data_IF_634296783923
#
_entry.id   IF_634296783923
#
_cell.length_a   1.000
_cell.length_b   1.000
_cell.length_c   1.000
_cell.angle_alpha   90.00
_cell.angle_beta   90.00
_cell.angle_gamma   90.00
#
_symmetry.space_group_name_H-M   'P 1'
#
loop_
_entity.id
_entity.type
_entity.pdbx_description
1 polymer ?
#
# COMPACT_ATOMS: atom_id res chain seq x y z
N UNK A 1 -7.12 -14.55 -62.35
CA UNK A 1 -8.08 -13.65 -61.55
C UNK A 1 -8.28 -14.07 -60.13
N UNK A 2 -7.46 -13.51 -59.26
CA UNK A 2 -6.86 -12.09 -58.23
C UNK A 2 -7.85 -11.22 -57.88
N UNK A 3 -7.85 -11.44 -56.46
CA UNK A 3 -9.20 -9.92 -55.92
C UNK A 3 -10.37 -10.89 -55.06
N UNK A 4 -10.50 -11.06 -54.02
CA UNK A 4 -10.38 -10.61 -52.45
C UNK A 4 -10.27 -11.30 -51.34
N UNK A 5 -9.60 -12.14 -50.94
CA UNK A 5 -9.47 -12.76 -49.38
C UNK A 5 -8.77 -12.28 -48.27
N UNK A 6 -8.12 -10.57 -48.65
CA UNK A 6 -7.56 -9.77 -47.68
C UNK A 6 -8.49 -8.71 -47.26
N UNK A 7 -9.47 -8.78 -46.28
CA UNK A 7 -9.94 -7.68 -45.53
C UNK A 7 -10.55 -8.22 -44.29
N UNK A 8 -10.37 -9.51 -43.87
CA UNK A 8 -10.88 -10.11 -42.22
C UNK A 8 -9.47 -9.99 -41.36
N UNK A 9 -8.83 -9.13 -41.40
CA UNK A 9 -7.72 -9.47 -40.56
C UNK A 9 -7.40 -8.12 -39.39
N UNK A 10 -7.53 -7.26 -40.59
CA UNK A 10 -7.36 -5.70 -40.42
C UNK A 10 -8.34 -5.19 -39.14
N UNK A 11 -9.40 -5.65 -38.75
CA UNK A 11 -10.09 -4.82 -37.77
C UNK A 11 -10.09 -5.28 -36.20
N UNK A 12 -9.23 -6.23 -35.89
CA UNK A 12 -9.24 -7.11 -34.50
C UNK A 12 -7.63 -6.76 -33.77
N UNK A 13 -6.96 -6.06 -34.26
CA UNK A 13 -5.49 -5.27 -33.75
C UNK A 13 -5.83 -3.72 -33.15
N UNK A 14 -6.87 -3.15 -33.47
CA UNK A 14 -7.48 -2.00 -33.93
C UNK A 14 -7.82 -1.62 -31.84
N UNK A 15 -7.99 -3.00 -31.06
CA UNK A 15 -8.13 -2.24 -29.29
C UNK A 15 -7.11 -1.74 -29.44
N UNK A 16 -7.18 -0.65 -28.46
CA UNK A 16 -5.94 -0.44 -27.63
C UNK A 16 -5.57 -1.33 -26.60
N UNK A 17 -4.17 -1.48 -26.65
CA UNK A 17 -3.81 -2.62 -25.60
C UNK A 17 -4.13 -1.36 -24.82
N UNK A 18 -4.71 -1.37 -23.76
CA UNK A 18 -5.24 -0.50 -22.54
C UNK A 18 -3.74 -1.12 -22.32
N UNK A 19 -2.59 0.20 -22.35
CA UNK A 19 -1.36 0.46 -21.35
C UNK A 19 -1.87 0.98 -19.83
N UNK A 20 -2.43 0.18 -19.28
CA UNK A 20 -2.04 0.34 -18.00
C UNK A 20 -1.01 1.16 -16.97
N UNK A 21 -1.53 2.37 -17.34
CA UNK A 21 -0.54 3.67 -16.35
C UNK A 21 -0.22 3.09 -15.34
N UNK A 22 0.71 2.00 -14.54
CA UNK A 22 0.64 1.52 -13.44
C UNK A 22 1.41 3.08 -12.64
N UNK A 23 1.09 3.39 -11.85
CA UNK A 23 1.63 4.81 -10.95
C UNK A 23 2.65 3.56 -10.38
N UNK A 24 3.83 4.21 -10.41
CA UNK A 24 4.76 3.29 -9.30
C UNK A 24 4.94 3.66 -8.15
N UNK A 25 4.81 3.11 -7.02
CA UNK A 25 5.04 4.17 -5.20
C UNK A 25 6.52 4.69 -5.67
N UNK A 26 7.02 5.55 -6.07
CA UNK A 26 8.53 5.71 -5.63
C UNK A 26 8.71 5.68 -4.13
N UNK A 27 9.97 5.57 -3.84
CA UNK A 27 10.54 6.25 -2.69
C UNK A 27 10.90 7.50 -2.78
N UNK A 28 10.46 8.46 -1.81
CA UNK A 28 10.54 9.52 -1.59
C UNK A 28 11.55 9.84 -0.10
N UNK A 29 12.91 10.32 -0.50
CA UNK A 29 13.63 10.71 0.66
C UNK A 29 13.32 12.02 1.24
N UNK A 30 13.75 11.40 2.35
CA UNK A 30 13.35 13.12 3.76
C UNK A 30 11.64 13.38 3.81
N UNK A 31 10.96 12.35 2.96
CA UNK A 31 9.05 12.15 3.59
C UNK A 31 9.12 12.34 4.90
N UNK A 32 7.91 13.13 5.33
CA UNK A 32 7.58 12.82 6.58
C UNK A 32 6.55 11.58 6.76
N UNK A 33 6.42 11.17 7.50
CA UNK A 33 6.06 9.68 8.10
C UNK A 33 4.44 10.15 8.05
N UNK A 34 3.80 10.79 8.06
CA UNK A 34 2.15 11.29 7.99
C UNK A 34 1.54 11.81 6.05
N UNK A 35 3.10 11.73 5.49
CA UNK A 35 2.94 12.05 3.71
C UNK A 35 3.00 10.84 2.92
N UNK A 36 4.15 9.96 3.75
CA UNK A 36 3.96 8.73 2.87
C UNK A 36 2.54 7.94 3.45
N UNK A 37 2.14 8.16 4.91
CA UNK A 37 0.91 7.52 4.85
C UNK A 37 -0.86 8.22 4.07
N UNK A 38 -0.34 9.40 3.45
CA UNK A 38 -1.34 10.24 2.71
C UNK A 38 -1.33 9.31 1.44
N UNK A 39 -0.06 9.49 1.12
CA UNK A 39 0.72 9.20 -0.25
C UNK A 39 0.59 7.71 -0.47
N UNK A 40 0.43 6.72 0.31
CA UNK A 40 -0.11 5.50 0.18
C UNK A 40 -1.37 4.89 0.45
N UNK A 41 -2.34 5.69 0.88
CA UNK A 41 -3.48 5.79 0.66
C UNK A 41 -4.16 6.27 -0.79
N UNK A 42 -3.81 7.19 -1.24
CA UNK A 42 -3.87 7.17 -2.64
C UNK A 42 -3.64 6.40 -3.59
N UNK A 43 -2.72 6.07 -3.37
CA UNK A 43 -2.04 4.81 -4.30
C UNK A 43 -2.94 3.63 -3.88
N UNK A 44 -3.13 3.21 -2.72
CA UNK A 44 -4.06 1.92 -2.57
C UNK A 44 -5.13 2.33 -3.26
N UNK A 45 -5.82 3.40 -3.13
CA UNK A 45 -7.15 3.74 -3.89
C UNK A 45 -7.37 3.52 -5.40
N UNK A 46 -6.16 3.84 -5.58
CA UNK A 46 -5.93 3.81 -7.53
C UNK A 46 -5.54 2.34 -8.11
N UNK A 47 -5.05 1.89 -7.21
CA UNK A 47 -4.09 0.61 -7.22
C UNK A 47 -4.68 -0.74 -7.14
N UNK A 48 -5.34 -0.74 -5.91
CA UNK A 48 -5.66 -1.97 -4.93
C UNK A 48 -7.18 -2.71 -5.85
N UNK A 49 -6.97 -3.97 -5.94
CA UNK A 49 -7.86 -4.84 -6.19
C UNK A 49 -9.00 -5.13 -5.11
N UNK A 50 -9.82 -4.93 -5.14
CA UNK A 50 -11.04 -4.59 -3.68
C UNK A 50 -11.66 -5.99 -3.98
N UNK A 51 -11.98 -6.47 -2.77
CA UNK A 51 -12.49 -8.01 -2.85
C UNK A 51 -13.86 -8.15 -2.25
N UNK A 52 -14.18 -6.99 -1.89
CA UNK A 52 -15.91 -6.70 -0.68
C UNK A 52 -16.01 -5.17 -1.42
N UNK A 53 -17.28 -5.00 -2.75
CA UNK A 53 -17.04 -3.35 -2.79
C UNK A 53 -17.69 -2.36 -1.80
N UNK A 54 -18.68 -3.35 -1.55
CA UNK A 54 -19.42 -2.58 0.16
C UNK A 54 -18.19 -2.36 1.55
N UNK A 55 -17.47 -2.69 1.21
CA UNK A 55 -16.40 -3.21 2.31
C UNK A 55 -14.98 -2.54 2.55
N UNK A 56 -14.77 -1.75 1.18
CA UNK A 56 -13.35 -1.44 0.77
C UNK A 56 -12.72 -0.29 1.87
N UNK A 57 -13.14 0.80 2.76
CA UNK A 57 -12.93 1.25 4.18
C UNK A 57 -12.15 0.32 4.89
N UNK A 58 -13.05 -1.15 5.30
CA UNK A 58 -12.16 -2.13 6.53
C UNK A 58 -10.99 -2.46 5.33
N UNK A 59 -11.02 -2.92 4.29
CA UNK A 59 -9.72 -3.42 3.19
C UNK A 59 -8.90 -2.24 3.41
N UNK A 60 -8.87 -1.37 2.93
CA UNK A 60 -7.63 -0.55 3.09
C UNK A 60 -7.01 -0.01 4.73
N UNK A 61 -7.81 -0.18 5.44
CA UNK A 61 -7.10 -0.20 6.96
C UNK A 61 -6.64 -1.22 7.37
N UNK A 62 -6.79 -2.07 6.68
CA UNK A 62 -6.39 -3.40 6.73
C UNK A 62 -5.11 -3.25 6.30
N UNK A 63 -4.74 -2.46 5.08
CA UNK A 63 -3.66 -3.02 4.57
C UNK A 63 -2.96 -1.27 4.54
N UNK A 64 -3.25 -0.27 5.39
CA UNK A 64 -2.71 1.01 5.49
C UNK A 64 -1.19 0.86 6.55
N UNK A 65 -0.70 1.63 6.15
CA UNK A 65 1.00 1.84 7.14
C UNK A 65 0.60 2.50 8.03
N UNK A 66 1.08 2.88 9.05
CA UNK A 66 0.66 3.70 10.50
C UNK A 66 1.74 4.00 11.57
N UNK A 67 1.55 5.08 12.33
CA UNK A 67 2.50 5.21 13.57
C UNK A 67 1.92 5.01 14.89
N UNK A 68 2.67 4.43 15.74
CA UNK A 68 2.10 4.59 17.19
C UNK A 68 3.20 5.30 17.92
N UNK A 69 3.09 6.49 18.72
CA UNK A 69 3.87 6.99 19.42
C UNK A 69 3.61 6.26 20.79
N UNK A 70 4.88 6.33 21.77
CA UNK A 70 4.80 5.78 23.08
C UNK A 70 3.56 6.15 23.92
N UNK A 71 3.00 5.50 24.50
CA UNK A 71 1.27 5.60 25.40
C UNK A 71 2.01 6.62 26.44
N UNK A 72 1.32 7.45 26.09
CA UNK A 72 1.32 9.08 27.39
C UNK A 72 1.16 8.46 28.72
N UNK A 73 -0.14 7.57 28.75
CA UNK A 73 -0.38 7.15 30.25
C UNK A 73 0.25 6.25 31.44
N UNK A 74 1.49 5.90 30.18
CA UNK A 74 2.48 4.26 30.54
C UNK A 74 4.16 4.69 31.03
N UNK A 75 4.25 5.99 29.62
CA UNK A 75 5.77 6.16 29.29
C UNK A 75 5.72 7.75 29.95
N UNK A 76 5.04 8.55 30.47
CA UNK A 76 5.52 9.83 31.07
C UNK A 76 6.59 10.57 30.29
N UNK A 77 6.27 10.61 28.65
CA UNK A 77 7.51 11.00 27.88
C UNK A 77 8.54 10.13 27.55
N UNK A 78 9.11 9.34 28.46
CA UNK A 78 9.97 8.40 28.22
C UNK A 78 9.61 7.45 26.72
N UNK A 79 10.14 8.53 25.50
CA UNK A 79 10.31 7.53 23.99
C UNK A 79 11.85 7.16 24.45
N UNK A 80 11.59 5.19 24.05
CA UNK A 80 12.89 4.84 23.55
C UNK A 80 13.12 5.21 21.73
N UNK A 81 13.96 4.21 21.39
CA UNK A 81 14.51 4.18 20.01
C UNK A 81 13.38 3.80 19.36
N UNK A 82 13.16 4.48 17.68
CA UNK A 82 12.03 4.36 17.08
C UNK A 82 12.08 2.93 16.41
N UNK A 83 11.62 2.29 16.22
CA UNK A 83 11.27 0.60 15.55
C UNK A 83 10.58 0.72 14.24
N UNK A 84 10.92 0.55 13.35
CA UNK A 84 10.64 0.60 11.82
C UNK A 84 9.98 -1.37 11.62
N UNK A 85 8.67 -1.32 11.75
CA UNK A 85 8.17 -2.90 11.44
C UNK A 85 8.02 -3.32 10.02
N UNK A 86 8.21 -4.01 9.12
CA UNK A 86 7.45 -4.12 7.47
C UNK A 86 6.99 -6.00 8.36
N UNK A 87 5.87 -5.90 7.24
CA UNK A 87 4.88 -7.26 6.88
C UNK A 87 5.81 -8.16 5.84
N UNK A 88 5.40 -9.07 6.24
CA UNK A 88 6.09 -10.36 5.02
C UNK A 88 5.39 -10.15 3.42
N UNK A 89 5.16 -10.80 2.51
CA UNK A 89 5.18 -10.47 1.14
C UNK A 89 3.80 -10.82 0.93
N UNK A 90 3.17 -12.05 1.72
CA UNK A 90 1.66 -12.36 1.61
C UNK A 90 1.43 -11.71 2.53
N UNK A 91 1.38 -10.71 3.31
CA UNK A 91 0.81 -10.36 4.38
C UNK A 91 0.29 -8.82 4.31
N UNK A 92 0.22 -7.78 5.35
CA UNK A 92 -0.53 -6.76 4.91
C UNK A 92 0.02 -5.73 6.50
N UNK A 93 0.35 -4.74 6.65
CA UNK A 93 0.03 -3.72 8.27
C UNK A 93 -0.79 -3.84 8.88
N UNK A 94 -1.79 -4.50 8.59
CA UNK A 94 -2.57 -5.46 9.96
C UNK A 94 -2.22 -6.62 11.21
N UNK A 95 -1.35 -7.29 10.18
CA UNK A 95 -0.52 -7.95 10.97
C UNK A 95 0.13 -7.79 12.25
N UNK A 96 1.09 -6.58 11.96
CA UNK A 96 1.63 -5.54 12.40
C UNK A 96 0.94 -5.02 13.97
N UNK A 97 -0.35 -5.17 14.24
CA UNK A 97 -0.96 -4.40 14.85
C UNK A 97 -0.72 -4.69 16.09
N UNK A 98 -0.62 -5.98 16.50
CA UNK A 98 -0.43 -6.92 17.91
C UNK A 98 1.10 -6.34 18.61
N UNK A 99 2.08 -6.78 17.63
CA UNK A 99 3.08 -6.33 18.21
C UNK A 99 3.75 -5.01 17.88
N UNK A 100 3.29 -4.02 17.21
CA UNK A 100 3.53 -2.66 17.40
C UNK A 100 2.71 -2.21 18.98
N UNK A 101 1.70 -2.38 19.18
CA UNK A 101 0.67 -2.64 20.55
C UNK A 101 2.05 -2.50 21.45
N UNK A 102 2.02 -4.08 21.92
CA UNK A 102 3.28 -4.37 22.23
C UNK A 102 4.40 -3.49 22.67
N UNK A 103 4.90 -2.87 21.59
CA UNK A 103 6.19 -1.93 21.48
C UNK A 103 5.76 -0.75 21.99
N UNK A 104 4.91 0.13 21.50
CA UNK A 104 4.28 0.87 22.02
C UNK A 104 3.92 1.43 23.78
N UNK A 105 3.66 0.12 24.30
CA UNK A 105 2.94 -0.12 25.62
C UNK A 105 4.86 -0.58 26.57
N UNK A 106 5.99 -0.40 25.79
CA UNK A 106 7.14 -0.58 26.21
C UNK A 106 7.96 0.78 25.76
N UNK A 107 6.75 1.52 25.22
CA UNK A 107 7.63 2.76 25.23
C UNK A 107 8.35 3.64 23.81
N UNK A 108 8.33 2.14 23.15
CA UNK A 108 9.07 2.64 21.60
C UNK A 108 8.09 3.46 20.93
N UNK A 109 8.85 4.33 19.93
CA UNK A 109 7.97 5.35 18.92
C UNK A 109 7.97 3.82 17.75
N UNK A 110 6.87 3.88 17.23
CA UNK A 110 7.00 2.61 16.08
C UNK A 110 5.87 2.62 14.84
N UNK A 111 6.65 2.72 14.08
CA UNK A 111 5.95 2.80 12.24
C UNK A 111 5.82 1.41 11.66
N UNK A 112 4.75 0.93 11.17
CA UNK A 112 4.56 0.45 10.47
C UNK A 112 4.38 0.54 8.63
N UNK A 113 5.29 -0.10 8.10
CA UNK A 113 5.33 -0.17 6.39
C UNK A 113 4.68 -0.39 5.66
N UNK A 114 4.41 -0.14 4.53
CA UNK A 114 3.49 -1.10 3.38
C UNK A 114 4.45 -1.41 2.78
N UNK A 115 4.97 -3.15 2.62
CA UNK A 115 5.83 -3.58 1.18
C UNK A 115 4.92 -3.60 0.33
N UNK A 116 4.77 -2.58 -0.68
CA UNK A 116 4.18 -2.90 -1.78
C UNK A 116 4.65 -3.94 -2.73
N UNK A 117 3.72 -4.69 -3.36
CA UNK A 117 4.11 -6.09 -4.25
C UNK A 117 4.02 -5.18 -5.32
N UNK A 118 5.53 -4.98 -6.64
CA UNK A 118 4.73 -4.31 -7.84
C UNK A 118 3.84 -5.57 -7.98
N UNK A 119 2.76 -4.94 -8.80
CA UNK A 119 1.80 -6.14 -9.70
C UNK A 119 2.76 -5.76 -11.25
N UNK A 120 3.68 -6.62 -11.86
CA UNK A 120 3.96 -6.31 -13.26
C UNK A 120 3.26 -7.43 -13.87
#
# INVERSE_FOLDING_TARGET
>A
MWKVFVFWCAVFMALPAYAEKHEHFVFKPDEAFSDYVARSETYLQANKVWVNADNQIHELAAVMPFELLPDASRCDGNQRVGVLLSHGLSDSPFSMRDPARALQAACYHVRVILLLRSWN
#
